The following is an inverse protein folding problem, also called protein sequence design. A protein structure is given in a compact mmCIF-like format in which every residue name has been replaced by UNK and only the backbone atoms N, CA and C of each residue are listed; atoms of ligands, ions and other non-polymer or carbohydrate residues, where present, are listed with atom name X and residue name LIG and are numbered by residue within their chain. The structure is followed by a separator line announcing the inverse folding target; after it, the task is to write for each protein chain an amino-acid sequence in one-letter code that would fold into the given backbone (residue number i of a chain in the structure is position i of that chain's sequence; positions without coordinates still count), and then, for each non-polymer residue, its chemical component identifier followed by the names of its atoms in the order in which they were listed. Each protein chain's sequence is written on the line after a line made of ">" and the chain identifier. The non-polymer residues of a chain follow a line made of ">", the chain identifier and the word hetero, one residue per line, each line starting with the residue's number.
data_IF_829661018064
#
_entry.id   IF_829661018064
#
_cell.length_a   1.000
_cell.length_b   1.000
_cell.length_c   1.000
_cell.angle_alpha   90.00
_cell.angle_beta   90.00
_cell.angle_gamma   90.00
#
_symmetry.space_group_name_H-M   'P 1'
#
loop_
_entity.id
_entity.type
_entity.pdbx_description
1 polymer ?
#
# COMPACT_ATOMS: atom_id res chain seq x y z
N UNK A 1 -29.38 24.49 15.04
CA UNK A 1 -28.70 23.18 15.42
C UNK A 1 -28.03 23.23 16.53
N UNK A 2 -28.40 22.42 17.70
CA UNK A 2 -27.73 22.64 19.17
C UNK A 2 -26.98 21.92 19.57
N UNK A 3 -26.36 22.15 20.32
CA UNK A 3 -24.74 21.44 21.07
C UNK A 3 -24.64 19.81 20.90
N UNK A 4 -26.43 19.34 20.78
CA UNK A 4 -26.43 18.03 20.61
C UNK A 4 -26.37 17.37 19.62
N UNK A 5 -26.33 18.33 18.32
CA UNK A 5 -26.31 18.07 17.06
C UNK A 5 -24.99 17.95 16.49
N UNK A 6 -24.17 18.85 17.40
CA UNK A 6 -22.61 19.10 16.60
C UNK A 6 -22.20 17.54 17.61
N UNK A 7 -22.71 17.16 18.47
CA UNK A 7 -21.94 16.05 18.51
C UNK A 7 -22.11 14.97 18.33
N UNK A 8 -23.71 14.69 17.61
CA UNK A 8 -23.89 13.47 17.08
C UNK A 8 -23.24 13.52 15.45
N UNK A 9 -22.83 14.66 15.28
CA UNK A 9 -21.91 14.80 13.45
C UNK A 9 -20.32 14.33 13.80
N UNK A 10 -19.84 14.73 15.19
CA UNK A 10 -18.56 14.41 15.21
C UNK A 10 -18.79 12.58 15.70
N UNK A 11 -19.69 12.09 16.17
CA UNK A 11 -19.83 10.63 15.54
C UNK A 11 -19.93 10.03 14.80
N UNK A 12 -20.94 10.32 13.68
CA UNK A 12 -20.69 10.00 12.16
C UNK A 12 -19.66 9.90 11.48
N UNK A 13 -18.78 11.54 11.83
CA UNK A 13 -17.13 11.89 10.91
C UNK A 13 -16.32 10.54 11.29
N UNK A 14 -16.55 10.19 12.72
CA UNK A 14 -15.46 9.62 13.46
C UNK A 14 -15.89 7.94 13.00
N UNK A 15 -17.31 7.43 12.66
CA UNK A 15 -17.84 6.57 12.15
C UNK A 15 -17.12 6.09 10.72
N UNK A 16 -17.56 7.15 9.95
CA UNK A 16 -16.83 6.98 8.21
C UNK A 16 -15.57 6.80 8.41
N UNK A 17 -14.72 7.78 9.18
CA UNK A 17 -13.51 7.36 9.17
C UNK A 17 -12.72 6.64 9.66
N UNK A 18 -13.62 5.48 10.40
CA UNK A 18 -13.55 3.97 11.29
C UNK A 18 -13.81 3.46 9.39
N UNK A 19 -14.43 2.96 8.87
CA UNK A 19 -14.64 2.50 8.10
C UNK A 19 -14.61 2.78 6.54
N UNK A 20 -14.18 3.79 6.28
CA UNK A 20 -14.02 4.66 4.87
C UNK A 20 -12.08 4.76 4.69
N UNK A 21 -11.57 4.79 6.02
CA UNK A 21 -10.21 4.73 5.97
C UNK A 21 -9.83 3.95 5.06
N UNK A 22 -9.46 4.65 3.69
CA UNK A 22 -8.37 3.95 2.42
C UNK A 22 -6.96 3.75 3.24
N UNK A 23 -6.99 2.94 3.59
CA UNK A 23 -5.47 1.70 4.18
C UNK A 23 -4.98 2.43 3.14
N UNK A 24 -3.96 3.38 3.45
CA UNK A 24 -2.87 3.80 2.20
C UNK A 24 -1.95 2.09 2.44
N UNK A 25 -1.98 1.41 3.40
CA UNK A 25 -1.11 0.39 3.47
C UNK A 25 -1.93 -1.01 2.98
N UNK A 26 -3.19 -0.73 2.20
CA UNK A 26 -3.62 -1.38 1.21
C UNK A 26 -3.61 -1.43 0.02
N UNK A 27 -3.12 -0.70 -0.49
CA UNK A 27 -3.06 -0.15 -1.52
C UNK A 27 -1.78 -0.97 -1.61
N UNK A 28 -1.38 -1.65 -2.99
CA UNK A 28 -0.23 -2.22 -3.35
C UNK A 28 0.37 -1.20 -3.83
N UNK A 29 1.58 -0.27 -3.47
CA UNK A 29 2.37 0.74 -3.61
C UNK A 29 2.90 0.53 -4.77
N UNK A 30 2.25 1.04 -6.17
CA UNK A 30 2.19 0.87 -8.06
C UNK A 30 3.87 0.86 -7.85
N UNK A 31 4.53 0.34 -7.84
CA UNK A 31 5.84 0.35 -8.41
C UNK A 31 6.00 0.80 -9.57
N UNK A 32 6.62 1.88 -10.09
CA UNK A 32 6.45 2.35 -11.35
C UNK A 32 8.09 1.47 -11.83
N UNK A 33 8.43 1.01 -12.72
CA UNK A 33 9.21 0.47 -13.57
C UNK A 33 9.63 0.67 -14.73
N UNK A 34 11.05 0.50 -15.52
CA UNK A 34 11.59 0.90 -16.71
C UNK A 34 10.70 0.09 -17.52
N UNK A 35 10.56 1.15 -18.67
CA UNK A 35 9.95 0.68 -19.93
C UNK A 35 10.74 -0.99 -20.49
N UNK A 36 11.55 -1.13 -20.37
CA UNK A 36 12.60 -2.68 -20.50
C UNK A 36 11.91 -3.65 -19.77
N UNK A 37 11.85 -3.42 -18.23
CA UNK A 37 11.18 -4.32 -17.64
C UNK A 37 9.94 -4.67 -17.91
N UNK A 38 9.24 -4.15 -18.24
CA UNK A 38 7.69 -4.22 -18.86
C UNK A 38 7.98 -5.45 -20.16
N UNK A 39 8.78 -5.24 -21.18
CA UNK A 39 9.09 -5.56 -22.47
C UNK A 39 9.47 -7.00 -21.85
N UNK A 40 10.57 -7.61 -21.05
CA UNK A 40 11.06 -8.63 -20.51
C UNK A 40 9.70 -9.47 -19.92
N UNK A 41 8.96 -8.55 -18.85
CA UNK A 41 8.13 -9.49 -18.08
C UNK A 41 6.88 -9.42 -18.94
N UNK A 42 6.18 -8.65 -19.41
CA UNK A 42 5.30 -9.09 -19.70
C UNK A 42 4.72 -9.24 -21.35
N UNK A 43 4.96 -11.28 -21.21
CA UNK A 43 4.13 -11.26 -22.67
C UNK A 43 2.56 -11.89 -23.10
N UNK A 44 2.55 -11.61 -24.17
CA UNK A 44 1.50 -12.07 -24.78
C UNK A 44 -0.22 -11.83 -23.66
N UNK A 45 0.07 -10.37 -22.60
CA UNK A 45 -1.08 -10.36 -21.63
C UNK A 45 -0.79 -10.82 -20.79
N UNK A 46 0.39 -11.51 -20.54
CA UNK A 46 0.47 -11.84 -19.00
C UNK A 46 1.93 -11.93 -18.54
N UNK A 47 1.75 -11.45 -16.96
CA UNK A 47 3.31 -10.98 -16.22
C UNK A 47 3.77 -12.67 -16.25
N UNK A 48 4.93 -12.45 -16.75
CA UNK A 48 5.77 -13.91 -16.40
C UNK A 48 6.16 -14.27 -15.12
N UNK A 49 5.40 -15.58 -14.19
CA UNK A 49 5.40 -15.09 -12.98
C UNK A 49 7.14 -15.52 -12.08
N UNK A 50 6.99 -14.49 -11.08
CA UNK A 50 7.97 -14.73 -10.09
C UNK A 50 9.05 -14.23 -9.75
N UNK A 51 9.15 -12.75 -10.40
CA UNK A 51 10.57 -11.58 -9.60
C UNK A 51 9.81 -10.97 -8.69
N UNK A 52 8.45 -10.96 -8.09
CA UNK A 52 7.89 -9.89 -7.43
C UNK A 52 8.16 -10.45 -5.95
N UNK A 53 8.39 -11.58 -5.65
CA UNK A 53 9.16 -11.87 -4.97
C UNK A 53 10.12 -11.45 -4.15
N UNK A 54 10.31 -10.57 -3.10
CA UNK A 54 11.61 -10.04 -1.84
C UNK A 54 12.13 -9.17 -2.52
N UNK A 55 12.22 -8.10 -3.11
CA UNK A 55 13.41 -7.14 -3.43
C UNK A 55 13.39 -6.18 -2.09
N UNK A 56 11.77 -5.74 -1.60
CA UNK A 56 11.80 -5.45 -0.33
C UNK A 56 12.02 -6.38 1.32
N UNK A 57 12.39 -7.57 0.85
CA UNK A 57 12.78 -7.93 2.16
C UNK A 57 14.18 -7.85 2.39
N UNK A 58 14.74 -8.07 1.25
CA UNK A 58 16.32 -8.17 1.22
C UNK A 58 17.22 -6.67 1.61
N UNK A 59 16.65 -5.30 1.64
CA UNK A 59 16.99 -4.20 2.30
C UNK A 59 17.03 -4.47 3.71
N UNK A 60 15.06 -4.78 4.18
CA UNK A 60 15.79 -4.84 5.88
C UNK A 60 16.62 -5.87 5.96
N UNK A 61 16.74 -7.29 6.16
CA UNK A 61 17.88 -7.82 6.40
C UNK A 61 19.30 -7.67 6.55
N UNK A 62 19.94 -6.54 5.27
CA UNK A 62 21.08 -6.10 5.60
C UNK A 62 20.98 -5.01 6.20
N UNK A 63 20.40 -3.86 7.08
CA UNK A 63 20.23 -3.22 8.17
C UNK A 63 20.41 -3.74 9.73
N UNK A 64 19.72 -5.33 9.67
CA UNK A 64 19.95 -5.73 11.32
C UNK A 64 21.32 -6.14 11.24
N UNK A 65 21.99 -6.52 10.13
CA UNK A 65 23.36 -7.11 10.33
C UNK A 65 24.09 -6.14 10.69
N UNK A 66 24.47 -4.52 10.84
CA UNK A 66 25.49 -4.06 10.79
C UNK A 66 25.15 -3.29 12.16
N UNK A 67 23.88 -3.33 12.88
CA UNK A 67 24.02 -2.93 14.39
C UNK A 67 23.86 -3.65 15.41
N UNK A 68 24.77 -4.87 15.24
CA UNK A 68 25.61 -5.88 16.56
C UNK A 68 27.00 -6.12 15.82
#
# INVERSE_FOLDING_TARGET
>A
MGIMDKLMRGYEIWKIGKYTRRRAALTPEFEQRDKEYYDQNYKDGIYSHGSVQSESAVTRAKSIKRAL
#
